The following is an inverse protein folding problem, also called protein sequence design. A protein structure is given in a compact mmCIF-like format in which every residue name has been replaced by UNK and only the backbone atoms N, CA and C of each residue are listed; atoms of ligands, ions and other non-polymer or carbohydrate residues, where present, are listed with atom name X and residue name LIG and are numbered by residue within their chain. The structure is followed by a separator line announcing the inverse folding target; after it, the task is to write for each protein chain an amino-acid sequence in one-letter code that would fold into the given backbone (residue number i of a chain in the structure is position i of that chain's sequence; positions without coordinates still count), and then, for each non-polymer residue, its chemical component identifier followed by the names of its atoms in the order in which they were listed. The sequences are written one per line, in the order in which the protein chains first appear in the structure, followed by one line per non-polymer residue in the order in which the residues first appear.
data_IF_548829709093
#
_entry.id   IF_548829709093
#
_cell.length_a   1.000
_cell.length_b   1.000
_cell.length_c   1.000
_cell.angle_alpha   90.00
_cell.angle_beta   90.00
_cell.angle_gamma   90.00
#
_symmetry.space_group_name_H-M   'P 1'
#
loop_
_entity.id
_entity.type
_entity.pdbx_description
1 polymer ?
#
# COMPACT_ATOMS: atom_id res chain seq x y z
N UNK A 1 2.60 -3.66 21.92
CA UNK A 1 1.53 -4.05 21.52
C UNK A 1 1.75 -3.42 19.96
N UNK A 2 2.65 -4.47 19.04
CA UNK A 2 3.40 -3.51 18.00
C UNK A 2 2.94 -4.11 16.51
N UNK A 3 1.60 -4.83 16.56
CA UNK A 3 1.46 -5.91 15.03
C UNK A 3 -0.03 -6.00 15.25
N UNK A 4 -0.50 -4.53 15.42
CA UNK A 4 -1.77 -4.32 14.49
C UNK A 4 -2.23 -3.77 13.21
N UNK A 5 -2.26 -4.91 12.57
CA UNK A 5 -2.42 -5.07 10.35
C UNK A 5 -3.42 -4.66 10.07
N UNK A 6 -3.99 -3.46 9.61
CA UNK A 6 -5.13 -2.79 9.51
C UNK A 6 -5.58 -3.65 7.80
N UNK A 7 -4.84 -3.64 7.23
CA UNK A 7 -5.03 -4.64 5.72
C UNK A 7 -3.80 -4.82 5.81
N UNK A 8 -4.08 -6.58 4.92
CA UNK A 8 -3.17 -6.72 4.51
C UNK A 8 -3.14 -6.93 2.59
N UNK A 9 -2.15 -7.54 2.17
CA UNK A 9 -2.58 -7.88 0.62
C UNK A 9 -1.57 -9.05 0.21
N UNK A 10 -1.60 -9.80 -0.76
CA UNK A 10 -0.63 -10.67 -1.27
C UNK A 10 -0.29 -10.01 -2.16
N UNK A 11 1.19 -10.26 -2.52
CA UNK A 11 1.81 -9.77 -3.75
C UNK A 11 1.68 -10.73 -4.82
N UNK A 12 1.58 -10.43 -6.37
CA UNK A 12 0.97 -11.19 -7.24
C UNK A 12 1.45 -12.65 -7.27
N UNK A 13 2.94 -12.47 -7.39
CA UNK A 13 4.09 -14.13 -7.17
C UNK A 13 3.18 -14.93 -6.28
N UNK A 14 2.77 -14.64 -5.34
CA UNK A 14 2.33 -15.20 -4.30
C UNK A 14 3.12 -15.69 -3.38
N UNK A 15 4.31 -15.60 -3.26
CA UNK A 15 5.29 -16.03 -2.34
C UNK A 15 5.65 -14.82 -0.98
N UNK A 16 5.10 -13.38 -1.10
CA UNK A 16 4.89 -12.74 -0.26
C UNK A 16 3.61 -12.17 -0.05
N UNK A 17 3.77 -11.22 1.05
CA UNK A 17 1.95 -10.58 1.47
C UNK A 17 2.94 -8.98 2.10
N UNK A 18 2.17 -7.81 1.86
CA UNK A 18 2.11 -6.54 2.14
C UNK A 18 1.70 -6.50 3.46
N UNK A 19 1.52 -5.95 4.92
CA UNK A 19 0.60 -5.65 6.11
C UNK A 19 1.14 -4.88 6.31
N UNK A 20 -0.04 -3.56 6.26
CA UNK A 20 0.29 -1.73 7.22
C UNK A 20 0.12 -2.30 8.22
N UNK A 21 0.73 -1.41 8.95
CA UNK A 21 1.03 -1.35 10.64
C UNK A 21 0.22 0.25 11.09
N UNK A 22 -0.13 -0.15 12.22
CA UNK A 22 -0.78 1.53 12.84
C UNK A 22 0.70 2.52 13.39
N UNK A 23 1.66 2.09 12.99
CA UNK A 23 3.19 2.55 13.21
C UNK A 23 3.52 3.04 11.75
N UNK A 24 2.59 3.24 11.17
CA UNK A 24 2.81 4.45 10.12
C UNK A 24 4.06 3.58 8.68
N UNK A 25 3.88 2.04 9.07
CA UNK A 25 4.69 1.27 7.93
C UNK A 25 4.61 0.48 7.51
N UNK A 26 4.52 -0.05 6.39
CA UNK A 26 4.48 -0.99 5.74
C UNK A 26 5.39 -2.20 5.61
N UNK A 27 5.17 -3.44 6.31
CA UNK A 27 6.40 -4.16 5.90
C UNK A 27 5.72 -5.57 5.09
N UNK A 28 6.63 -6.68 4.56
CA UNK A 28 6.16 -7.98 4.09
C UNK A 28 6.46 -9.14 4.41
N UNK A 29 5.81 -10.23 4.59
CA UNK A 29 6.29 -11.45 5.11
C UNK A 29 6.24 -12.65 4.14
N UNK A 30 6.83 -13.37 4.47
CA UNK A 30 6.81 -14.85 3.28
C UNK A 30 5.19 -15.18 3.62
N UNK A 31 4.38 -15.79 2.53
CA UNK A 31 3.07 -16.57 3.08
C UNK A 31 3.60 -17.76 2.80
N UNK A 32 4.59 -18.61 2.80
CA UNK A 32 5.24 -19.70 3.63
C UNK A 32 5.96 -19.94 4.48
N UNK A 33 5.50 -20.89 5.73
CA UNK A 33 6.61 -21.01 6.94
C UNK A 33 8.29 -20.68 6.47
N UNK A 34 9.27 -20.19 7.29
CA UNK A 34 8.52 -19.90 8.63
C UNK A 34 8.20 -18.13 8.71
N UNK A 35 7.04 -17.70 7.54
CA UNK A 35 6.45 -16.72 7.50
C UNK A 35 7.58 -15.63 7.81
N UNK A 36 8.70 -15.75 7.55
CA UNK A 36 9.70 -14.68 8.01
C UNK A 36 9.40 -12.95 7.54
N UNK A 37 9.27 -12.13 8.43
CA UNK A 37 9.29 -11.13 8.08
C UNK A 37 10.47 -9.96 7.15
N UNK A 38 10.36 -9.42 6.08
CA UNK A 38 11.42 -8.81 5.32
C UNK A 38 11.85 -7.78 6.10
N UNK A 39 13.44 -7.16 6.33
CA UNK A 39 13.87 -6.43 7.19
C UNK A 39 13.66 -5.22 6.80
N UNK A 40 13.19 -4.76 5.53
CA UNK A 40 12.58 -3.77 5.10
C UNK A 40 11.30 -3.05 5.08
N UNK A 41 11.78 -1.69 5.76
CA UNK A 41 9.93 -1.41 5.72
C UNK A 41 10.00 -0.40 4.46
N UNK A 42 8.31 -0.18 4.34
CA UNK A 42 7.69 1.00 3.38
C UNK A 42 7.39 2.41 4.47
N UNK A 43 7.99 3.12 4.69
CA UNK A 43 7.45 4.01 5.69
C UNK A 43 6.84 5.28 4.66
N UNK A 44 6.63 6.64 5.44
CA UNK A 44 5.94 8.02 4.87
C UNK A 44 4.60 8.03 4.90
N UNK A 45 3.82 6.49 4.64
CA UNK A 45 2.58 7.12 4.86
C UNK A 45 1.65 7.37 5.89
N UNK A 46 0.96 7.52 6.35
CA UNK A 46 -0.10 7.64 8.40
C UNK A 46 -0.93 6.90 7.77
N UNK A 47 -1.01 6.09 9.24
CA UNK A 47 -2.05 5.20 9.22
C UNK A 47 -3.87 5.52 10.00
N UNK A 48 -2.90 6.26 11.60
CA UNK A 48 -3.92 6.88 12.28
C UNK A 48 -4.89 6.00 12.70
N UNK A 49 -4.94 4.89 12.91
CA UNK A 49 -6.08 4.39 12.71
C UNK A 49 -7.27 3.79 11.78
N UNK A 50 -6.84 4.61 10.91
CA UNK A 50 -7.41 4.54 9.58
C UNK A 50 -7.80 3.51 8.76
N UNK A 51 -8.65 2.62 8.00
CA UNK A 51 -7.99 1.35 7.25
C UNK A 51 -7.63 1.68 5.52
N UNK A 52 -6.66 2.71 5.82
CA UNK A 52 -6.07 3.36 4.70
C UNK A 52 -5.98 2.03 3.12
N UNK A 53 -6.04 2.17 2.20
CA UNK A 53 -5.95 1.08 0.68
C UNK A 53 -4.42 0.78 0.96
N UNK A 54 -4.47 -0.21 0.27
CA UNK A 54 -3.65 -1.52 -0.15
C UNK A 54 -3.35 -1.70 -1.11
N UNK A 55 -2.90 -1.66 -2.59
CA UNK A 55 -2.69 -2.06 -3.80
C UNK A 55 -1.18 -2.56 -4.15
N UNK A 56 -1.33 -3.95 -5.15
CA UNK A 56 -0.26 -4.25 -5.98
C UNK A 56 -0.06 -3.74 -7.18
N UNK A 57 0.94 -3.48 -7.91
CA UNK A 57 0.91 -3.41 -9.66
C UNK A 57 1.00 -4.45 -10.09
N UNK A 58 0.07 -5.19 -11.28
CA UNK A 58 0.14 -7.10 -11.67
C UNK A 58 1.14 -7.42 -11.97
N UNK A 59 2.33 -6.39 -12.26
CA UNK A 59 3.66 -6.89 -12.46
C UNK A 59 4.86 -6.98 -11.08
N UNK A 60 3.85 -7.07 -9.73
CA UNK A 60 4.35 -7.08 -8.69
C UNK A 60 6.02 -5.38 -7.72
N UNK A 61 5.85 -5.12 -9.39
CA UNK A 61 7.15 -4.38 -9.12
C UNK A 61 7.10 -3.12 -7.98
N UNK A 62 5.30 -2.86 -7.85
CA UNK A 62 5.19 -1.15 -6.93
C UNK A 62 4.23 -2.08 -6.26
N UNK A 63 3.88 -1.22 -5.08
CA UNK A 63 2.77 -0.96 -3.85
C UNK A 63 2.43 0.66 -3.84
N UNK A 64 1.25 0.82 -3.84
CA UNK A 64 0.08 1.71 -3.29
C UNK A 64 -0.65 1.54 -1.66
N UNK A 65 0.08 2.52 -1.20
CA UNK A 65 -0.61 2.67 0.21
C UNK A 65 -1.42 4.15 0.04
N UNK A 66 -2.72 4.08 0.52
CA UNK A 66 -3.34 4.71 1.24
C UNK A 66 -2.48 5.63 2.31
N UNK A 67 -2.71 6.97 2.07
CA UNK A 67 -2.79 8.16 3.27
C UNK A 67 -3.26 8.22 4.43
N UNK A 68 -3.78 8.39 5.76
CA UNK A 68 -4.84 9.28 6.58
C UNK A 68 -4.74 10.38 6.18
N UNK A 69 -3.30 11.19 5.57
CA UNK A 69 -3.42 12.96 5.78
C UNK A 69 -4.20 13.04 3.90
N UNK A 70 -4.51 12.37 3.33
CA UNK A 70 -5.00 12.50 1.83
C UNK A 70 -3.65 12.40 0.89
N UNK A 71 -3.06 11.29 1.00
CA UNK A 71 -1.90 11.38 -0.23
C UNK A 71 -2.10 10.00 -0.46
N UNK A 72 -1.89 9.69 -1.53
CA UNK A 72 -1.64 8.33 -1.89
C UNK A 72 0.34 7.83 -2.15
N UNK A 73 0.92 7.02 -1.79
CA UNK A 73 2.02 6.53 -1.85
C UNK A 73 2.18 5.29 -2.48
N UNK A 74 3.56 5.47 -3.74
CA UNK A 74 3.98 3.94 -4.63
C UNK A 74 5.03 3.68 -3.93
N UNK A 75 5.19 3.05 -3.61
CA UNK A 75 6.65 2.38 -3.51
C UNK A 75 7.50 1.24 -4.55
N UNK A 76 8.45 0.99 -4.81
CA UNK A 76 9.45 0.11 -5.32
C UNK A 76 9.30 -0.97 -4.32
N UNK A 77 8.75 -2.28 -4.54
CA UNK A 77 8.69 -3.23 -3.53
C UNK A 77 9.83 -4.08 -3.69
N UNK A 78 10.78 -3.90 -4.43
CA UNK A 78 12.29 -4.58 -3.85
C UNK A 78 13.08 -3.16 -2.88
N UNK A 79 12.96 -2.36 -3.64
CA UNK A 79 14.11 -0.98 -2.98
C UNK A 79 13.44 -1.04 -1.66
N UNK A 80 12.01 -0.72 -1.34
CA UNK A 80 11.49 -0.69 -0.18
C UNK A 80 11.17 1.05 0.04
N UNK A 81 11.64 1.76 -1.20
CA UNK A 81 11.12 3.12 -1.01
C UNK A 81 10.39 3.52 -1.83
N UNK A 82 9.81 5.05 -1.42
CA UNK A 82 9.15 5.85 -1.99
C UNK A 82 9.53 6.18 -3.29
N UNK A 83 8.63 5.69 -4.53
CA UNK A 83 8.83 6.40 -6.12
C UNK A 83 8.59 7.42 -6.51
N UNK A 84 6.69 7.33 -5.76
CA UNK A 84 5.66 8.38 -6.38
C UNK A 84 4.50 9.21 -5.10
N UNK A 85 4.42 10.33 -4.86
CA UNK A 85 3.49 10.67 -3.39
C UNK A 85 2.82 11.65 -4.41
N UNK A 86 1.71 11.29 -3.84
CA UNK A 86 0.11 12.38 -4.93
C UNK A 86 -0.46 12.39 -4.02
N UNK A 87 -0.78 14.10 -4.38
CA UNK A 87 -1.66 14.80 -3.25
C UNK A 87 -2.90 14.55 -3.80
N UNK A 88 -4.09 13.95 -3.00
CA UNK A 88 -5.74 13.37 -3.68
C UNK A 88 -6.28 14.31 -3.24
N UNK A 89 -6.04 14.48 -1.63
CA UNK A 89 -7.26 15.48 -0.89
C UNK A 89 -6.76 15.93 0.18
N UNK A 90 -7.47 15.86 1.16
CA UNK A 90 -7.37 15.85 3.16
C UNK A 90 -8.55 14.81 3.31
N UNK A 91 -8.40 14.00 3.18
CA UNK A 91 -9.32 12.47 3.58
C UNK A 91 -8.76 11.62 3.48
N UNK A 92 -8.80 10.27 4.22
CA UNK A 92 -8.01 8.93 4.14
C UNK A 92 -8.44 8.14 3.16
N UNK A 93 -7.52 8.34 1.96
CA UNK A 93 -7.34 7.04 0.93
C UNK A 93 -7.94 5.70 1.32
N UNK A 94 -8.90 5.62 1.42
CA UNK A 94 -9.52 4.10 1.89
C UNK A 94 -9.50 2.89 0.69
N UNK A 95 -9.45 3.44 -0.50
CA UNK A 95 -9.64 2.43 -1.31
C UNK A 95 -8.20 2.82 -2.72
N UNK A 96 -7.99 1.79 -3.17
CA UNK A 96 -7.35 1.91 -4.25
C UNK A 96 -7.40 0.43 -5.11
N UNK A 97 -7.23 0.46 -6.41
CA UNK A 97 -6.75 -0.83 -7.08
C UNK A 97 -5.94 -0.48 -8.52
N UNK A 98 -4.93 -1.42 -8.51
CA UNK A 98 -4.39 -1.49 -9.34
C UNK A 98 -4.69 -2.05 -10.94
N UNK A 99 -4.57 -1.32 -12.26
CA UNK A 99 -4.87 -1.85 -13.47
C UNK A 99 -4.52 -3.50 -13.41
N UNK A 100 -5.62 -3.82 -13.49
CA UNK A 100 -4.94 -5.81 -13.65
C UNK A 100 -4.26 -5.97 -15.12
N UNK A 101 -4.08 -5.32 -16.08
CA UNK A 101 -2.53 -5.59 -17.46
C UNK A 101 -2.10 -4.07 -16.83
N UNK A 102 -2.33 -3.50 -17.13
CA UNK A 102 -1.88 -1.78 -17.03
C UNK A 102 -1.14 -1.35 -15.68
N UNK A 103 0.52 -2.05 -15.45
CA UNK A 103 1.30 -1.21 -14.32
C UNK A 103 1.48 -0.30 -13.98
N UNK A 104 1.15 0.83 -15.12
CA UNK A 104 1.56 2.55 -14.71
C UNK A 104 -0.28 2.80 -14.03
N UNK A 105 -1.16 2.64 -14.11
CA UNK A 105 -2.45 2.57 -14.34
C UNK A 105 -2.64 2.45 -12.67
N UNK A 106 -3.27 3.21 -11.71
CA UNK A 106 -3.95 2.97 -10.62
C UNK A 106 -5.29 3.94 -10.11
N UNK A 107 -6.20 3.38 -9.91
CA UNK A 107 -7.84 4.35 -9.09
C UNK A 107 -7.19 3.85 -7.69
N UNK A 108 -7.49 4.90 -6.75
CA UNK A 108 -7.93 5.49 -5.65
C UNK A 108 -8.65 6.23 -5.39
N UNK A 109 -9.38 6.23 -3.95
CA UNK A 109 -10.75 6.82 -3.54
C UNK A 109 -10.72 6.76 -1.87
N UNK A 110 -11.66 7.66 -1.63
CA UNK A 110 -11.84 8.37 -0.48
C UNK A 110 -13.46 8.02 0.08
N UNK A 111 -13.85 8.32 1.27
CA UNK A 111 -15.15 8.10 1.72
C UNK A 111 -16.06 9.05 1.11
N UNK A 112 -15.44 10.47 0.53
CA UNK A 112 -15.84 11.41 -0.05
C UNK A 112 -16.75 10.82 -1.51
N UNK A 113 -16.85 9.50 -1.85
CA UNK A 113 -16.86 9.46 -2.99
C UNK A 113 -15.83 9.98 -4.28
N UNK A 114 -14.66 10.75 -4.20
CA UNK A 114 -14.11 11.16 -4.89
C UNK A 114 -13.21 9.98 -5.19
N UNK A 115 -12.74 9.63 -6.56
CA UNK A 115 -11.89 9.41 -7.28
C UNK A 115 -11.07 10.04 -7.82
N UNK A 116 -9.28 9.36 -7.67
CA UNK A 116 -8.26 9.90 -9.25
C UNK A 116 -7.77 8.09 -9.41
N UNK A 117 -7.74 8.99 -11.00
CA UNK A 117 -7.16 7.97 -11.24
C UNK A 117 -5.42 8.64 -11.79
N UNK A 118 -4.27 7.87 -11.54
CA UNK A 118 -3.11 7.72 -11.70
C UNK A 118 -2.63 6.90 -13.24
N UNK A 119 -1.92 7.54 -13.75
CA UNK A 119 -1.05 6.49 -14.86
C UNK A 119 0.04 6.88 -15.07
#
# INVERSE_FOLDING_TARGET
EGYTCNRVKSHPSGNHFAAQSNQNYLISFATHPPFKARKKRMNEHTVAGYNVALSFSPDGKFVFSGSADGCGIVYDWMGGKSVLKCKQGRKPITAAEWHPILPSMVVSGNDTGTLWLYE
#
